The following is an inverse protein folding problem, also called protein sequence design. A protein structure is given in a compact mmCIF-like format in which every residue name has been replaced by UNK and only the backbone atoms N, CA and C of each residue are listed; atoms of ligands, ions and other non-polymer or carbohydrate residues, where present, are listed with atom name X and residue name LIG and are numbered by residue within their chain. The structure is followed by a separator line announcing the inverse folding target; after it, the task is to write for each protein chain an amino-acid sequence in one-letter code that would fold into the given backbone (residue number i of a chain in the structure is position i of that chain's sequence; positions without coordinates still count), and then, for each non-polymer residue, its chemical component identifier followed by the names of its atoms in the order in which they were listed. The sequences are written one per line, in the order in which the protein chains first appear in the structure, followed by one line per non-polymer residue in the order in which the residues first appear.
data_IF_760785088576
#
_entry.id   IF_760785088576
#
_cell.length_a   1.000
_cell.length_b   1.000
_cell.length_c   1.000
_cell.angle_alpha   90.00
_cell.angle_beta   90.00
_cell.angle_gamma   90.00
#
_symmetry.space_group_name_H-M   'P 1'
#
loop_
_entity.id
_entity.type
_entity.pdbx_description
1 polymer ?
#
# COMPACT_ATOMS: atom_id res chain seq x y z
N UNK A 1 -9.99 -8.04 20.60
CA UNK A 1 -8.69 -7.40 20.09
C UNK A 1 -7.76 -7.79 21.07
N UNK A 2 -6.74 -8.40 20.83
CA UNK A 2 -5.25 -8.15 21.44
C UNK A 2 -4.49 -8.07 20.50
N UNK A 3 -4.08 -7.89 19.10
CA UNK A 3 -3.28 -7.88 18.44
C UNK A 3 -2.25 -6.46 18.69
N UNK A 4 -0.95 -6.61 18.23
CA UNK A 4 -0.41 -5.64 18.33
C UNK A 4 -1.03 -4.16 17.81
N UNK A 5 -0.77 -2.75 18.06
CA UNK A 5 -1.16 -1.49 17.53
C UNK A 5 -0.25 -1.49 16.55
N UNK A 6 -1.13 -1.01 15.12
CA UNK A 6 -0.53 -0.59 14.39
C UNK A 6 0.07 0.03 14.67
N UNK A 7 1.57 0.42 13.29
CA UNK A 7 2.65 1.66 13.25
C UNK A 7 2.73 2.20 12.08
N UNK A 8 2.01 1.28 11.07
CA UNK A 8 1.79 2.21 9.83
C UNK A 8 1.03 1.81 8.86
N UNK A 9 0.35 3.35 8.02
CA UNK A 9 -0.93 3.10 7.24
C UNK A 9 -0.50 3.21 5.71
N UNK A 10 -0.92 2.46 4.60
CA UNK A 10 -0.86 2.68 3.59
C UNK A 10 -2.10 3.01 3.05
N UNK A 11 -1.96 4.07 2.02
CA UNK A 11 -2.51 4.70 1.48
C UNK A 11 -2.87 5.35 0.36
N UNK A 12 -3.82 4.62 -0.90
CA UNK A 12 -4.09 5.37 -2.03
C UNK A 12 -3.93 6.75 -2.31
N UNK A 13 -3.06 7.08 -2.77
CA UNK A 13 -3.30 8.74 -3.35
C UNK A 13 -3.67 9.10 -4.74
N UNK A 14 -4.37 9.93 -5.17
CA UNK A 14 -5.04 10.11 -6.54
C UNK A 14 -5.01 11.65 -7.09
N UNK A 15 -4.16 11.33 -8.13
CA UNK A 15 -4.08 12.72 -8.43
C UNK A 15 -5.46 13.02 -9.64
N UNK A 16 -5.96 11.97 -10.28
CA UNK A 16 -7.03 12.16 -11.31
C UNK A 16 -7.65 13.17 -10.72
N UNK A 17 -8.34 14.17 -11.73
CA UNK A 17 -9.38 14.80 -11.65
C UNK A 17 -8.74 16.22 -10.77
N UNK A 18 -7.71 16.54 -10.08
CA UNK A 18 -6.92 17.35 -9.51
C UNK A 18 -6.26 18.41 -10.82
N UNK A 19 -5.73 18.23 -11.83
CA UNK A 19 -5.25 18.97 -13.11
C UNK A 19 -3.90 18.40 -12.92
N UNK A 20 -3.30 18.00 -11.91
CA UNK A 20 -1.72 17.30 -11.77
C UNK A 20 -1.97 16.23 -12.73
N UNK A 21 -0.74 16.40 -13.41
CA UNK A 21 -0.06 15.24 -14.26
C UNK A 21 0.64 14.76 -14.09
N UNK A 22 0.80 13.54 -12.56
CA UNK A 22 1.40 12.21 -12.24
C UNK A 22 0.60 11.43 -12.05
N UNK A 23 1.17 10.19 -11.70
CA UNK A 23 0.77 9.08 -11.51
C UNK A 23 0.72 9.26 -10.14
N UNK A 24 -0.98 8.14 -9.77
CA UNK A 24 -1.07 7.90 -8.33
C UNK A 24 -0.38 7.13 -7.70
N UNK A 25 -0.20 6.97 -6.52
CA UNK A 25 1.17 6.73 -5.12
C UNK A 25 0.41 5.99 -4.38
N UNK A 26 1.01 5.13 -3.66
CA UNK A 26 0.79 4.81 -2.24
C UNK A 26 1.89 5.48 -1.58
N UNK A 27 1.18 5.91 -0.32
CA UNK A 27 1.52 6.69 0.35
C UNK A 27 2.13 6.02 1.49
N UNK A 28 3.02 5.78 2.71
CA UNK A 28 3.29 4.99 3.70
C UNK A 28 3.40 6.13 4.87
N UNK A 29 2.47 6.37 5.94
CA UNK A 29 2.07 7.07 6.78
C UNK A 29 3.15 5.95 7.90
N UNK A 30 3.79 6.97 8.91
CA UNK A 30 4.04 6.96 10.54
C UNK A 30 2.84 7.08 10.80
N UNK A 31 2.74 5.89 12.10
CA UNK A 31 1.29 6.12 13.08
C UNK A 31 2.30 5.60 14.62
N UNK A 32 2.81 5.18 14.61
CA UNK A 32 3.54 4.98 16.01
C UNK A 32 3.87 6.41 16.77
N UNK A 33 3.18 6.68 17.95
CA UNK A 33 3.14 7.84 18.59
C UNK A 33 4.55 7.69 19.19
N UNK A 34 4.98 7.27 19.44
CA UNK A 34 6.87 7.39 19.96
C UNK A 34 8.24 7.45 18.76
N UNK A 35 7.18 7.38 17.29
CA UNK A 35 8.26 7.26 15.99
C UNK A 35 8.32 8.95 16.05
N UNK A 36 10.03 9.61 15.85
CA UNK A 36 10.04 10.96 15.15
C UNK A 36 9.55 11.22 13.94
N UNK A 37 9.29 10.34 13.50
CA UNK A 37 8.15 10.78 12.09
C UNK A 37 6.34 10.42 12.56
N UNK A 38 6.05 10.56 13.74
CA UNK A 38 4.71 10.30 13.99
C UNK A 38 3.55 11.10 12.93
N UNK A 39 2.66 10.64 12.54
CA UNK A 39 1.93 11.68 11.75
C UNK A 39 2.32 11.64 10.05
N UNK A 40 3.72 11.73 9.86
CA UNK A 40 3.75 11.93 8.70
C UNK A 40 3.78 11.02 7.71
N UNK A 41 4.14 10.91 6.13
CA UNK A 41 4.18 10.35 5.31
C UNK A 41 5.98 9.78 4.92
N UNK A 42 6.22 8.97 5.18
CA UNK A 42 7.45 8.39 5.75
C UNK A 42 7.97 7.38 3.97
N UNK A 43 6.82 7.83 3.20
CA UNK A 43 7.42 7.24 1.62
C UNK A 43 6.43 7.56 0.70
N UNK A 44 6.98 7.27 -0.52
CA UNK A 44 6.23 7.18 -1.77
C UNK A 44 6.16 6.62 -2.75
N UNK A 45 5.41 5.53 -3.01
CA UNK A 45 5.85 4.63 -4.24
C UNK A 45 4.59 5.26 -5.29
N UNK A 46 5.18 6.01 -6.19
CA UNK A 46 4.47 6.47 -7.48
C UNK A 46 4.34 5.08 -8.21
N UNK A 47 3.06 4.88 -8.86
CA UNK A 47 2.70 3.58 -9.82
C UNK A 47 2.95 4.26 -11.65
N UNK A 48 3.50 3.29 -12.35
CA UNK A 48 4.05 3.45 -13.61
C UNK A 48 3.79 4.13 -14.32
N UNK A 49 2.31 4.38 -14.13
CA UNK A 49 1.18 5.17 -15.54
C UNK A 49 0.50 5.96 -14.53
N UNK A 50 0.12 7.12 -15.67
CA UNK A 50 -1.16 8.04 -15.33
C UNK A 50 -2.40 7.38 -15.94
N UNK A 51 -3.00 8.09 -14.94
CA UNK A 51 -4.45 7.52 -14.92
C UNK A 51 -5.13 6.65 -14.72
N UNK A 52 -5.16 6.55 -13.62
CA UNK A 52 -4.89 4.73 -13.14
C UNK A 52 -6.54 4.83 -12.20
N UNK A 53 -6.12 5.77 -11.18
CA UNK A 53 -7.44 5.83 -10.07
C UNK A 53 -6.89 4.65 -9.09
N UNK A 54 -5.96 4.56 -8.54
CA UNK A 54 -5.85 4.16 -7.07
C UNK A 54 -7.06 4.47 -6.12
N UNK A 55 -8.13 3.09 -6.07
CA UNK A 55 -9.01 3.51 -5.30
C UNK A 55 -9.27 2.83 -4.01
N UNK A 56 -8.95 1.33 -4.07
CA UNK A 56 -9.17 0.28 -2.98
C UNK A 56 -7.65 -0.29 -3.34
N UNK A 57 -7.32 -0.76 -1.63
CA UNK A 57 -6.47 -2.10 -1.70
C UNK A 57 -7.22 -3.28 -0.95
N UNK A 58 -6.08 -4.05 -0.76
CA UNK A 58 -6.38 -4.91 -0.15
C UNK A 58 -5.13 -5.94 0.27
N UNK A 59 -5.31 -7.20 0.64
CA UNK A 59 -3.63 -7.81 1.43
C UNK A 59 -4.52 -9.21 0.53
N UNK A 60 -3.03 -9.80 -0.32
CA UNK A 60 -2.97 -11.34 -0.78
C UNK A 60 -3.27 -12.05 0.63
N UNK A 61 -2.97 -12.37 1.57
CA UNK A 61 -3.80 -13.55 2.40
C UNK A 61 -3.66 -12.39 3.67
N UNK A 62 -4.81 -13.44 4.56
CA UNK A 62 -5.27 -12.30 5.83
C UNK A 62 -5.82 -13.73 6.53
N UNK A 63 -6.33 -13.28 8.04
CA UNK A 63 -6.66 -13.64 8.89
C UNK A 63 -7.66 -15.43 8.64
N UNK A 64 -8.45 -15.10 7.39
CA UNK A 64 -8.91 -16.44 6.15
C UNK A 64 -8.28 -17.75 6.57
N UNK A 65 -6.65 -17.29 6.39
CA UNK A 65 -6.29 -18.40 5.81
C UNK A 65 -5.46 -19.12 7.18
N UNK A 66 -6.12 -18.81 8.25
CA UNK A 66 -6.17 -19.39 9.70
C UNK A 66 -5.58 -20.99 9.75
N UNK A 67 -3.95 -21.60 10.30
CA UNK A 67 -3.50 -22.67 9.91
C UNK A 67 -2.55 -22.92 8.81
N UNK A 68 -2.53 -21.99 7.90
CA UNK A 68 -1.62 -22.06 6.65
C UNK A 68 -0.62 -21.64 6.29
N UNK A 69 0.60 -22.26 7.16
CA UNK A 69 1.92 -21.51 7.36
C UNK A 69 2.41 -21.19 5.62
N UNK A 70 1.81 -21.77 4.36
CA UNK A 70 2.55 -21.25 3.48
C UNK A 70 1.97 -20.16 2.86
N UNK A 71 1.11 -19.62 3.61
CA UNK A 71 0.88 -17.97 3.34
C UNK A 71 1.06 -16.97 3.95
N UNK A 72 1.42 -15.85 4.25
CA UNK A 72 2.17 -14.58 4.11
C UNK A 72 1.14 -13.34 3.51
N UNK A 73 0.85 -12.64 4.74
CA UNK A 73 0.16 -11.52 4.73
C UNK A 73 1.75 -10.41 4.19
N UNK A 74 2.12 -10.54 3.23
CA UNK A 74 3.54 -9.76 2.45
C UNK A 74 3.46 -8.35 0.97
N UNK A 75 2.33 -9.01 0.38
CA UNK A 75 1.43 -7.79 -0.74
C UNK A 75 0.66 -7.36 -0.33
N UNK A 76 0.38 -6.23 -0.71
CA UNK A 76 -0.66 -5.37 -1.26
C UNK A 76 -1.33 -5.76 -2.57
N UNK A 77 -2.67 -5.90 -2.60
CA UNK A 77 -3.13 -5.85 -4.04
C UNK A 77 -4.01 -4.43 -4.37
N UNK A 78 -3.72 -3.99 -4.95
CA UNK A 78 -3.50 -2.60 -5.03
C UNK A 78 -4.84 -2.55 -7.23
N UNK A 79 -5.70 -2.46 -7.13
CA UNK A 79 -6.67 -2.55 -8.38
C UNK A 79 -6.78 -0.78 -8.84
N UNK A 80 -6.73 -0.62 -9.72
CA UNK A 80 -6.81 1.01 -10.92
C UNK A 80 -8.48 0.94 -10.98
N UNK A 81 -9.03 1.62 -10.90
CA UNK A 81 -10.09 1.93 -11.02
C UNK A 81 -10.88 2.60 -12.20
N UNK A 82 -9.92 3.13 -12.92
CA UNK A 82 -10.44 3.28 -13.97
C UNK A 82 -9.58 2.36 -15.64
N UNK A 83 -8.17 2.47 -15.00
CA UNK A 83 -7.70 1.94 -16.09
C UNK A 83 -7.41 0.13 -15.98
N UNK A 84 -8.34 -0.83 -14.86
CA UNK A 84 -8.27 -1.67 -15.01
C UNK A 84 -7.12 -2.02 -14.58
N UNK A 85 -5.77 -1.65 -14.11
CA UNK A 85 -4.55 -2.58 -14.12
C UNK A 85 -4.91 -2.61 -12.73
N UNK A 86 -3.87 -3.64 -12.42
CA UNK A 86 -3.88 -4.47 -10.75
C UNK A 86 -2.27 -4.48 -10.63
N UNK A 87 -1.93 -3.60 -9.48
CA UNK A 87 -0.93 -3.50 -9.30
C UNK A 87 -0.08 -4.36 -8.42
N UNK A 88 0.43 -5.24 -7.79
CA UNK A 88 0.91 -6.30 -6.61
C UNK A 88 2.23 -5.24 -6.30
N UNK A 89 2.01 -4.89 -4.51
CA UNK A 89 2.70 -4.39 -3.79
C UNK A 89 3.42 -5.12 -2.86
N UNK A 90 5.11 -5.13 -2.44
CA UNK A 90 5.69 -5.87 -1.70
C UNK A 90 6.06 -4.89 -0.84
N UNK A 91 5.55 -5.29 0.18
CA UNK A 91 5.53 -4.64 1.98
C UNK A 91 6.19 -6.12 2.78
N UNK A 92 7.10 -7.17 2.12
CA UNK A 92 7.23 -7.92 2.94
C UNK A 92 8.99 -7.85 3.17
N UNK A 93 9.81 -7.36 2.28
CA UNK A 93 10.85 -6.62 2.14
C UNK A 93 11.40 -5.73 3.01
N UNK A 94 10.38 -4.65 2.98
CA UNK A 94 10.63 -3.52 3.72
C UNK A 94 8.75 -2.50 3.73
N UNK A 95 8.47 -2.95 4.64
CA UNK A 95 6.93 -2.60 5.41
C UNK A 95 7.26 -0.74 5.35
N UNK A 96 8.30 -0.06 5.36
CA UNK A 96 8.41 1.42 5.24
C UNK A 96 8.77 2.00 4.27
N UNK A 97 9.25 1.31 3.40
CA UNK A 97 9.48 1.47 1.67
C UNK A 97 8.97 0.27 1.01
N UNK A 98 7.88 0.42 0.66
CA UNK A 98 6.95 -0.65 0.01
C UNK A 98 8.08 -0.57 -1.73
N UNK A 99 7.65 -1.22 -2.50
CA UNK A 99 8.10 -1.48 -4.02
C UNK A 99 7.13 -2.40 -4.88
N UNK A 100 7.12 -1.91 -6.05
CA UNK A 100 6.00 -2.86 -6.73
C UNK A 100 6.89 -4.00 -6.93
N UNK A 101 6.43 -5.36 -6.73
CA UNK A 101 6.26 -6.39 -7.27
C UNK A 101 6.88 -7.31 -8.21
N UNK A 102 7.58 -7.30 -8.70
CA UNK A 102 7.94 -7.79 -10.24
C UNK A 102 7.94 -9.12 -10.09
N UNK A 103 7.08 -9.77 -11.08
CA UNK A 103 7.44 -11.83 -10.57
C UNK A 103 8.40 -11.97 -11.66
#
# INVERSE_FOLDING_TARGET
MKGPREEIVYLPCIYRNTGVEKPDYLATVDVDPKSPHYCQVIHRLPMPNLKDELHHSGWNACSSCFGDATKSRNRLILPSLISSRVYVVDVGTDARAPRIHKG
#
